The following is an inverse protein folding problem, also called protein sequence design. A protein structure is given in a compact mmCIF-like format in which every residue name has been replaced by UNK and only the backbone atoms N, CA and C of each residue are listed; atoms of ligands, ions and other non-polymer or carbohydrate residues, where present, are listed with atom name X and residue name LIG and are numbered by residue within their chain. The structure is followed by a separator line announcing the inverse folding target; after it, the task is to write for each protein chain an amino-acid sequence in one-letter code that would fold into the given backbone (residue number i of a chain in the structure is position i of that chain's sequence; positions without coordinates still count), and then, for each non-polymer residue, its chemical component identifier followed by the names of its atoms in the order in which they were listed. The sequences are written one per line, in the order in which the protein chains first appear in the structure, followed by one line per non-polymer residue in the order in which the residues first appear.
data_IF_699974741299
#
_entry.id   IF_699974741299
#
_cell.length_a   1.000
_cell.length_b   1.000
_cell.length_c   1.000
_cell.angle_alpha   90.00
_cell.angle_beta   90.00
_cell.angle_gamma   90.00
#
_symmetry.space_group_name_H-M   'P 1'
#
loop_
_entity.id
_entity.type
_entity.pdbx_description
1 polymer ?
#
# COMPACT_ATOMS: atom_id res chain seq x y z
N UNK A 1 44.72 5.31 -22.29
CA UNK A 1 43.07 5.05 -22.21
C UNK A 1 42.88 6.15 -21.58
N UNK A 2 41.55 6.51 -22.55
CA UNK A 2 40.40 7.58 -22.46
C UNK A 2 39.62 7.32 -21.44
N UNK A 3 39.64 7.65 -20.70
CA UNK A 3 37.96 7.30 -19.53
C UNK A 3 36.89 8.04 -20.33
N UNK A 4 36.06 7.23 -20.62
CA UNK A 4 34.44 7.99 -20.82
C UNK A 4 34.15 8.79 -19.70
N UNK A 5 33.78 9.45 -19.85
CA UNK A 5 32.36 10.32 -18.99
C UNK A 5 31.27 10.21 -18.99
N UNK A 6 30.39 9.74 -18.39
CA UNK A 6 29.14 10.40 -18.82
C UNK A 6 28.61 11.16 -17.61
N UNK A 7 27.12 11.68 -17.21
CA UNK A 7 26.51 12.38 -16.87
C UNK A 7 25.17 11.74 -16.45
N UNK A 8 25.22 11.75 -14.66
CA UNK A 8 24.19 11.08 -14.64
C UNK A 8 22.57 11.90 -13.71
N UNK A 9 21.87 12.15 -13.90
CA UNK A 9 21.00 13.00 -13.22
C UNK A 9 20.54 11.97 -11.93
N UNK A 10 21.15 13.05 -10.56
CA UNK A 10 20.81 12.17 -9.31
C UNK A 10 19.84 12.06 -8.78
N UNK A 11 18.09 12.41 -9.57
CA UNK A 11 16.89 12.64 -8.99
C UNK A 11 16.00 11.48 -9.18
N UNK A 12 17.00 11.14 -10.89
CA UNK A 12 16.10 10.06 -12.02
C UNK A 12 16.85 8.61 -12.59
N UNK A 13 17.97 9.36 -12.26
CA UNK A 13 19.22 7.99 -12.73
C UNK A 13 19.33 8.05 -14.36
N UNK A 14 18.70 9.41 -15.20
CA UNK A 14 18.92 9.17 -16.71
C UNK A 14 20.12 9.74 -17.14
N UNK A 15 20.97 9.12 -17.92
CA UNK A 15 22.20 9.12 -18.04
C UNK A 15 22.09 10.33 -19.81
N UNK A 16 23.25 10.67 -19.45
CA UNK A 16 23.95 12.17 -20.49
C UNK A 16 25.49 11.93 -21.36
N UNK A 17 24.97 11.42 -22.11
CA UNK A 17 27.07 11.77 -22.48
C UNK A 17 27.62 13.39 -22.29
N UNK A 18 26.59 14.60 -21.93
CA UNK A 18 27.21 15.50 -21.85
C UNK A 18 26.58 16.41 -20.14
N UNK A 19 26.79 17.32 -19.80
CA UNK A 19 25.88 18.11 -18.55
C UNK A 19 24.87 18.67 -19.37
N UNK A 20 23.45 18.58 -18.60
CA UNK A 20 22.60 19.00 -19.43
C UNK A 20 21.98 19.78 -17.45
N UNK A 21 21.54 21.50 -17.82
CA UNK A 21 21.20 21.69 -17.15
C UNK A 21 19.45 21.36 -16.00
N UNK A 22 19.13 20.73 -17.56
CA UNK A 22 17.74 20.42 -17.01
C UNK A 22 17.31 19.07 -17.06
N UNK A 23 17.02 18.25 -16.60
CA UNK A 23 16.76 16.79 -16.85
C UNK A 23 15.61 16.64 -18.19
N UNK A 24 16.09 16.01 -19.54
CA UNK A 24 14.87 15.07 -19.92
C UNK A 24 13.64 14.93 -19.55
N UNK A 25 14.37 13.69 -18.70
CA UNK A 25 13.35 12.62 -17.78
C UNK A 25 12.50 13.13 -16.75
N UNK A 26 13.02 14.42 -15.61
CA UNK A 26 12.11 14.17 -14.33
C UNK A 26 12.00 15.74 -14.18
N UNK A 27 12.60 16.54 -14.95
CA UNK A 27 12.26 18.17 -15.60
C UNK A 27 12.97 18.80 -14.62
N UNK A 28 14.05 18.38 -13.47
CA UNK A 28 15.04 18.79 -12.44
C UNK A 28 16.04 19.47 -13.10
N UNK A 29 16.14 20.92 -12.60
CA UNK A 29 17.53 21.03 -12.85
C UNK A 29 18.81 21.01 -12.23
N UNK A 30 19.76 21.43 -12.42
CA UNK A 30 21.16 21.19 -11.77
C UNK A 30 21.53 19.93 -11.55
N UNK A 31 20.62 18.56 -11.88
CA UNK A 31 20.95 17.41 -10.63
C UNK A 31 21.79 16.29 -11.77
N UNK A 32 22.61 16.80 -12.68
CA UNK A 32 23.94 15.86 -13.15
C UNK A 32 24.62 16.27 -12.96
N UNK A 33 25.19 14.93 -12.44
CA UNK A 33 27.07 14.40 -11.64
C UNK A 33 27.62 13.87 -12.95
N UNK A 34 29.19 14.19 -12.87
CA UNK A 34 30.18 13.43 -13.94
C UNK A 34 30.21 12.63 -12.96
N UNK A 35 29.84 11.06 -14.18
CA UNK A 35 30.64 9.78 -13.41
C UNK A 35 31.35 8.92 -14.10
N UNK A 36 32.53 8.85 -13.54
CA UNK A 36 33.91 8.49 -14.51
C UNK A 36 33.45 6.97 -15.09
N UNK A 37 33.17 6.83 -15.97
CA UNK A 37 33.17 5.18 -16.60
C UNK A 37 34.29 4.62 -16.60
N UNK A 38 34.91 3.61 -15.53
CA UNK A 38 36.30 2.82 -15.92
C UNK A 38 35.74 2.14 -17.16
N UNK A 39 37.29 1.79 -18.07
CA UNK A 39 37.33 1.00 -19.33
C UNK A 39 36.78 -0.36 -19.33
N UNK A 40 35.76 -0.57 -19.79
CA UNK A 40 35.17 -1.84 -20.15
C UNK A 40 36.28 -2.89 -20.65
N UNK A 41 36.55 -3.28 -19.48
CA UNK A 41 37.42 -4.67 -20.17
C UNK A 41 36.51 -5.33 -20.47
N UNK A 42 36.52 -5.56 -21.77
CA UNK A 42 36.08 -6.58 -22.52
C UNK A 42 36.35 -8.15 -22.35
N UNK A 43 36.32 -8.51 -21.39
CA UNK A 43 35.92 -10.00 -20.95
C UNK A 43 34.71 -9.72 -20.48
N UNK A 44 33.55 -10.81 -20.33
CA UNK A 44 32.06 -10.85 -20.21
C UNK A 44 32.17 -11.51 -18.61
N UNK A 45 32.36 -10.34 -17.75
CA UNK A 45 32.69 -10.62 -16.16
C UNK A 45 30.94 -11.37 -15.99
N UNK A 46 31.05 -12.48 -15.87
CA UNK A 46 29.67 -13.03 -14.87
C UNK A 46 29.31 -12.13 -14.21
N UNK A 47 28.39 -11.93 -14.26
CA UNK A 47 27.49 -11.31 -13.09
C UNK A 47 28.11 -12.14 -11.62
N UNK A 48 27.21 -11.21 -10.73
CA UNK A 48 28.03 -11.98 -9.12
C UNK A 48 27.11 -13.06 -9.08
N UNK A 49 25.85 -13.01 -9.37
CA UNK A 49 24.84 -13.93 -9.25
C UNK A 49 24.89 -15.39 -9.88
N UNK A 50 25.68 -14.60 -11.25
CA UNK A 50 26.11 -15.82 -12.03
C UNK A 50 27.26 -16.83 -11.24
N UNK A 51 28.14 -16.30 -11.31
CA UNK A 51 29.37 -16.65 -10.33
C UNK A 51 29.28 -17.64 -8.84
N UNK A 52 28.17 -17.19 -8.46
CA UNK A 52 27.47 -18.16 -7.25
C UNK A 52 27.26 -19.16 -7.84
N UNK A 53 26.04 -19.07 -8.90
CA UNK A 53 25.43 -20.16 -9.38
C UNK A 53 25.96 -21.40 -10.45
N UNK A 54 27.16 -21.03 -10.88
CA UNK A 54 27.54 -21.42 -11.73
C UNK A 54 28.31 -22.75 -12.36
N UNK A 55 28.17 -23.42 -10.83
CA UNK A 55 28.55 -25.51 -11.55
C UNK A 55 27.58 -26.45 -11.92
N UNK A 56 26.18 -25.71 -11.50
CA UNK A 56 25.56 -26.88 -11.54
C UNK A 56 24.13 -27.03 -12.98
N UNK A 57 23.60 -25.72 -13.12
CA UNK A 57 22.33 -25.15 -14.04
C UNK A 57 22.39 -24.83 -15.22
N UNK A 58 23.93 -24.57 -15.80
CA UNK A 58 23.93 -23.87 -17.35
C UNK A 58 23.14 -24.87 -18.48
N UNK A 59 21.84 -25.09 -18.09
CA UNK A 59 21.26 -25.59 -19.25
C UNK A 59 20.90 -24.41 -19.94
N UNK A 60 21.36 -24.39 -21.07
CA UNK A 60 21.34 -23.35 -22.60
C UNK A 60 19.72 -23.87 -23.35
N UNK A 61 18.95 -23.04 -22.31
CA UNK A 61 17.22 -23.59 -22.67
C UNK A 61 17.37 -22.56 -24.19
N UNK A 62 17.12 -22.93 -25.49
CA UNK A 62 16.77 -22.52 -26.56
C UNK A 62 15.44 -22.02 -26.26
N UNK A 63 14.58 -21.08 -27.39
CA UNK A 63 13.46 -20.98 -27.32
C UNK A 63 12.56 -22.21 -27.06
N UNK A 64 11.44 -21.79 -26.73
CA UNK A 64 10.80 -22.83 -26.31
C UNK A 64 9.04 -22.41 -26.54
N UNK A 65 8.42 -23.11 -26.83
CA UNK A 65 7.23 -22.98 -27.76
C UNK A 65 6.04 -22.57 -26.38
N UNK A 66 4.92 -21.53 -26.58
CA UNK A 66 4.35 -21.37 -25.07
C UNK A 66 3.50 -22.63 -25.03
N UNK A 67 3.25 -23.09 -26.14
CA UNK A 67 2.38 -24.43 -26.00
C UNK A 67 3.13 -25.58 -24.98
N UNK A 68 4.48 -25.74 -25.20
CA UNK A 68 5.23 -26.71 -24.66
C UNK A 68 5.64 -26.33 -23.14
N UNK A 69 5.40 -24.78 -22.65
CA UNK A 69 5.48 -24.64 -21.18
C UNK A 69 4.32 -25.11 -20.56
N UNK A 70 4.29 -26.22 -19.70
CA UNK A 70 3.36 -26.77 -18.66
C UNK A 70 3.49 -25.22 -17.34
N UNK A 71 2.19 -24.55 -17.49
CA UNK A 71 1.51 -24.05 -16.71
C UNK A 71 1.13 -24.79 -15.70
N UNK A 72 2.29 -25.48 -15.00
CA UNK A 72 2.06 -26.10 -13.54
C UNK A 72 1.31 -24.68 -12.93
N UNK A 73 0.32 -25.06 -11.76
CA UNK A 73 -0.01 -23.67 -11.07
C UNK A 73 1.18 -23.63 -9.78
N UNK A 74 1.44 -21.95 -10.39
CA UNK A 74 2.77 -21.62 -9.53
C UNK A 74 2.74 -21.94 -7.94
N UNK A 75 3.07 -23.01 -7.49
CA UNK A 75 2.78 -23.22 -6.07
C UNK A 75 3.64 -21.71 -5.24
N UNK A 76 2.63 -21.29 -4.66
CA UNK A 76 3.13 -20.06 -3.79
C UNK A 76 3.15 -20.46 -2.69
N UNK A 77 4.17 -19.54 -2.06
CA UNK A 77 4.44 -19.79 -0.54
C UNK A 77 3.38 -19.11 0.65
N UNK A 78 3.03 -19.76 1.05
CA UNK A 78 1.64 -19.30 2.40
C UNK A 78 3.02 -18.89 3.08
N UNK A 79 2.61 -17.52 3.28
CA UNK A 79 3.64 -16.42 4.54
C UNK A 79 2.44 -16.42 5.88
N UNK A 80 1.96 -17.66 5.84
CA UNK A 80 1.18 -17.53 7.26
C UNK A 80 0.66 -16.48 7.98
N UNK A 81 0.21 -15.15 6.92
CA UNK A 81 -0.22 -13.84 7.45
C UNK A 81 -0.81 -13.54 5.71
N UNK A 82 -2.75 -14.00 6.26
CA UNK A 82 -3.63 -13.49 5.55
C UNK A 82 -3.71 -12.42 4.53
N UNK A 83 -3.02 -11.06 5.47
CA UNK A 83 -3.19 -9.86 4.50
C UNK A 83 -2.14 -9.92 3.74
N UNK A 84 -0.98 -10.03 4.20
CA UNK A 84 0.08 -10.39 3.52
C UNK A 84 0.17 -11.21 1.80
N UNK A 85 -0.39 -12.20 2.05
CA UNK A 85 -0.72 -13.21 1.45
C UNK A 85 -2.03 -12.44 0.33
N UNK A 86 -2.79 -12.02 0.83
CA UNK A 86 -3.84 -11.48 -0.23
C UNK A 86 -3.09 -10.54 -1.11
N UNK A 87 -2.59 -9.48 -0.17
CA UNK A 87 -1.65 -8.39 -1.36
C UNK A 87 -0.65 -8.75 -2.37
N UNK A 88 -0.30 -9.73 -1.80
CA UNK A 88 0.85 -10.85 -3.11
C UNK A 88 0.16 -11.50 -4.33
N UNK A 89 -1.58 -11.32 -4.11
CA UNK A 89 -2.37 -12.10 -4.45
C UNK A 89 -2.22 -13.96 -4.14
N UNK A 90 -2.17 -14.56 -3.10
CA UNK A 90 -2.30 -15.64 -2.68
C UNK A 90 -0.58 -16.14 -1.78
N UNK A 91 -0.03 -15.42 -2.27
CA UNK A 91 1.05 -15.84 -1.51
C UNK A 91 2.55 -15.34 -2.48
N UNK A 92 4.17 -15.68 -1.40
CA UNK A 92 5.29 -15.36 -2.57
C UNK A 92 5.15 -16.09 -3.83
N UNK A 93 5.69 -15.98 -4.89
CA UNK A 93 5.72 -16.94 -5.82
C UNK A 93 7.35 -16.95 -6.02
N UNK A 94 8.06 -17.98 -5.84
CA UNK A 94 9.36 -19.19 -6.37
C UNK A 94 9.98 -17.81 -7.55
N UNK A 95 11.45 -17.58 -7.16
CA UNK A 95 12.44 -16.80 -8.07
C UNK A 95 11.66 -15.48 -8.21
N UNK A 96 10.39 -14.44 -7.22
CA UNK A 96 10.13 -12.74 -7.48
C UNK A 96 10.95 -12.26 -6.63
N UNK A 97 11.05 -11.07 -6.88
CA UNK A 97 11.59 -10.11 -6.17
C UNK A 97 10.45 -9.06 -5.83
N UNK A 98 10.42 -8.74 -5.13
CA UNK A 98 9.21 -8.26 -4.28
C UNK A 98 10.15 -6.54 -3.34
N UNK A 99 9.46 -5.54 -3.80
CA UNK A 99 9.78 -4.64 -2.78
C UNK A 99 9.06 -3.79 -1.98
N UNK A 100 9.23 -4.11 -0.20
CA UNK A 100 8.53 -3.27 0.82
C UNK A 100 8.84 -1.76 1.00
N UNK A 101 8.04 -1.38 0.02
CA UNK A 101 8.41 0.48 0.32
C UNK A 101 7.95 1.29 1.81
N UNK A 102 7.55 2.13 2.52
CA UNK A 102 7.00 2.70 3.66
C UNK A 102 8.26 3.56 4.55
N UNK A 103 7.21 4.67 4.91
CA UNK A 103 7.85 5.74 5.51
C UNK A 103 9.27 4.87 6.83
N UNK A 104 10.30 6.00 7.71
CA UNK A 104 10.56 4.88 8.19
C UNK A 104 10.29 4.70 9.44
N UNK A 105 9.88 3.87 10.20
CA UNK A 105 9.95 3.77 11.67
C UNK A 105 7.80 3.17 11.42
N UNK A 106 7.43 3.13 10.27
CA UNK A 106 5.55 2.84 9.47
C UNK A 106 5.59 1.57 10.44
N UNK A 107 7.15 0.00 10.41
CA UNK A 107 6.83 -1.26 10.88
C UNK A 107 7.31 -2.34 9.78
N UNK A 108 7.93 -1.85 8.47
CA UNK A 108 8.11 -2.86 7.92
C UNK A 108 8.97 -4.07 8.23
N UNK A 109 10.13 -3.41 8.63
CA UNK A 109 10.71 -4.84 9.24
C UNK A 109 10.65 -5.38 10.38
N UNK A 110 9.31 -4.89 11.02
CA UNK A 110 8.99 -5.89 12.31
C UNK A 110 7.67 -6.75 11.43
N UNK A 111 6.86 -6.42 10.28
CA UNK A 111 5.53 -7.44 9.18
C UNK A 111 6.98 -7.89 9.10
N UNK A 112 8.14 -8.54 8.47
CA UNK A 112 8.51 -9.20 7.74
C UNK A 112 9.18 -9.70 9.18
N UNK A 113 9.97 -9.22 9.96
CA UNK A 113 10.70 -10.37 10.82
C UNK A 113 9.24 -11.28 11.60
N UNK A 114 8.16 -10.33 11.96
CA UNK A 114 7.14 -11.16 12.48
C UNK A 114 6.59 -12.55 11.60
N UNK A 115 6.61 -12.15 10.20
CA UNK A 115 6.73 -13.37 9.22
C UNK A 115 7.24 -14.28 9.18
N UNK A 116 8.40 -14.18 9.36
CA UNK A 116 9.58 -15.05 9.54
C UNK A 116 9.60 -15.71 10.68
N UNK A 117 9.19 -15.28 11.60
CA UNK A 117 9.22 -16.12 12.92
C UNK A 117 7.89 -16.74 12.88
N UNK A 118 7.02 -16.64 11.95
CA UNK A 118 5.70 -17.81 11.70
C UNK A 118 6.42 -19.15 10.79
N UNK A 119 7.28 -18.78 10.00
CA UNK A 119 7.45 -19.58 8.57
C UNK A 119 8.53 -20.91 9.67
N UNK A 120 7.74 -21.88 9.69
CA UNK A 120 8.94 -22.92 10.54
C UNK A 120 8.91 -24.19 9.25
N UNK A 121 8.32 -23.93 8.59
CA UNK A 121 9.33 -25.25 7.35
C UNK A 121 10.04 -24.46 6.05
N UNK A 122 10.61 -23.81 6.50
CA UNK A 122 11.36 -22.48 5.42
C UNK A 122 12.59 -21.87 6.02
N UNK A 123 13.82 -22.45 5.39
CA UNK A 123 14.84 -21.79 5.63
C UNK A 123 15.58 -19.96 5.13
N UNK A 124 14.94 -19.57 6.42
CA UNK A 124 14.96 -18.13 5.49
C UNK A 124 16.25 -17.81 6.38
N UNK A 125 16.80 -16.56 4.97
CA UNK A 125 18.15 -15.43 5.75
C UNK A 125 17.59 -14.31 5.62
N UNK A 126 17.86 -14.06 6.63
CA UNK A 126 17.70 -12.22 7.03
C UNK A 126 18.53 -11.50 7.33
N UNK A 127 18.66 -10.50 5.88
CA UNK A 127 20.54 -9.79 5.84
C UNK A 127 19.63 -8.63 6.32
N UNK A 128 20.38 -7.78 7.84
CA UNK A 128 20.65 -6.61 7.92
C UNK A 128 21.75 -5.97 8.00
N UNK A 129 21.41 -4.38 6.72
CA UNK A 129 22.28 -3.44 6.96
C UNK A 129 21.99 -2.31 8.02
N UNK A 130 21.38 -2.48 8.81
CA UNK A 130 20.96 -1.49 9.92
C UNK A 130 20.62 -1.80 10.83
N UNK A 131 20.62 -2.68 11.54
CA UNK A 131 20.82 -3.25 12.71
C UNK A 131 21.78 -4.25 12.93
N UNK A 132 22.07 -4.60 14.18
CA UNK A 132 23.23 -5.89 14.64
C UNK A 132 22.15 -6.80 15.10
N UNK A 133 22.67 -7.99 15.24
CA UNK A 133 22.07 -9.44 15.36
C UNK A 133 21.06 -9.52 16.94
N UNK A 134 21.92 -8.54 17.74
CA UNK A 134 21.36 -8.46 19.19
C UNK A 134 19.72 -7.49 18.82
N UNK A 135 20.20 -6.30 18.38
CA UNK A 135 18.59 -5.68 17.87
C UNK A 135 17.91 -6.41 17.36
N UNK A 136 18.18 -6.93 16.65
CA UNK A 136 17.46 -7.92 15.78
C UNK A 136 16.50 -9.05 16.70
N UNK A 137 17.13 -9.87 17.73
CA UNK A 137 16.85 -10.54 18.99
C UNK A 137 15.82 -10.41 19.60
N UNK A 138 16.29 -8.98 20.11
CA UNK A 138 16.06 -8.47 21.27
C UNK A 138 13.88 -7.96 20.46
N UNK A 139 13.93 -7.67 19.17
CA UNK A 139 12.71 -7.49 18.55
C UNK A 139 12.36 -8.48 18.48
N UNK A 140 12.84 -9.98 18.04
CA UNK A 140 12.09 -11.29 17.68
C UNK A 140 11.27 -11.68 19.04
N UNK A 141 12.62 -11.57 20.02
CA UNK A 141 11.79 -12.40 21.13
C UNK A 141 10.28 -11.31 21.83
N UNK A 142 10.52 -9.87 21.37
CA UNK A 142 9.01 -9.40 22.13
C UNK A 142 7.66 -9.97 20.67
N UNK A 143 8.61 -10.22 19.85
CA UNK A 143 7.31 -10.64 18.00
C UNK A 143 6.32 -11.50 19.08
N UNK A 144 7.56 -12.62 19.07
CA UNK A 144 7.19 -14.40 19.19
C UNK A 144 8.26 -14.72 20.37
N UNK A 145 7.35 -14.44 21.74
CA UNK A 145 8.32 -14.88 23.02
C UNK A 145 8.85 -16.53 23.32
N UNK A 146 7.82 -17.12 22.20
CA UNK A 146 7.81 -18.87 22.43
C UNK A 146 8.28 -19.44 21.11
N UNK A 147 8.51 -18.66 20.12
CA UNK A 147 9.30 -19.76 19.08
C UNK A 147 10.67 -19.96 19.28
N UNK A 148 11.00 -21.26 19.62
CA UNK A 148 11.75 -21.86 19.58
C UNK A 148 12.26 -23.31 18.67
N UNK A 149 12.70 -22.95 18.00
CA UNK A 149 12.98 -23.74 16.38
C UNK A 149 12.57 -23.61 15.34
N UNK A 150 12.91 -22.04 14.79
CA UNK A 150 12.77 -21.56 13.47
C UNK A 150 14.04 -21.83 12.94
N UNK A 151 14.29 -21.74 11.31
CA UNK A 151 15.16 -22.05 10.95
C UNK A 151 15.46 -20.42 9.93
N UNK A 152 15.37 -20.03 10.96
CA UNK A 152 15.60 -18.07 10.11
C UNK A 152 16.95 -17.75 10.56
N UNK A 153 18.00 -17.70 9.89
CA UNK A 153 19.58 -17.59 9.92
C UNK A 153 19.23 -15.78 9.69
N UNK A 154 20.72 -15.10 10.59
CA UNK A 154 20.67 -13.54 10.34
C UNK A 154 22.10 -13.65 9.87
N UNK A 155 22.19 -12.33 9.47
CA UNK A 155 23.40 -11.68 8.83
C UNK A 155 23.35 -10.43 8.68
N UNK A 156 24.60 -9.86 9.47
CA UNK A 156 24.34 -8.78 9.48
C UNK A 156 26.12 -8.30 8.52
N UNK A 157 25.62 -7.73 7.14
CA UNK A 157 26.62 -7.41 5.78
C UNK A 157 26.22 -6.54 5.27
N UNK A 158 26.95 -5.65 4.55
CA UNK A 158 26.59 -5.02 3.68
C UNK A 158 26.84 -5.07 2.35
N UNK A 159 28.46 -5.37 2.47
CA UNK A 159 29.18 -5.89 0.92
C UNK A 159 27.85 -7.11 0.54
N UNK A 160 28.17 -6.81 -1.23
CA UNK A 160 27.37 -7.77 -1.68
C UNK A 160 27.99 -9.32 -1.90
N UNK A 161 29.24 -8.75 -2.74
CA UNK A 161 30.00 -10.08 -2.72
C UNK A 161 30.31 -10.89 -1.94
N UNK A 162 30.26 -10.44 -0.35
CA UNK A 162 30.60 -11.14 0.82
C UNK A 162 28.95 -11.96 1.32
N UNK A 163 27.93 -11.39 0.90
CA UNK A 163 26.47 -11.50 1.24
C UNK A 163 25.77 -12.97 -0.36
N UNK A 164 26.62 -12.60 -1.64
CA UNK A 164 26.42 -13.82 -2.39
C UNK A 164 27.18 -15.20 -2.04
N UNK A 165 28.33 -15.17 -1.12
CA UNK A 165 29.67 -16.09 -0.80
C UNK A 165 28.76 -16.90 -0.04
N UNK A 166 28.28 -15.56 1.31
CA UNK A 166 26.90 -16.78 2.11
C UNK A 166 26.12 -17.62 1.54
N UNK A 167 25.37 -16.58 0.36
CA UNK A 167 24.17 -17.53 -0.37
C UNK A 167 24.11 -18.53 -0.95
N UNK A 168 25.99 -18.63 -1.33
CA UNK A 168 26.04 -20.61 -1.61
C UNK A 168 25.93 -21.76 -0.96
N UNK A 169 26.11 -20.96 0.16
CA UNK A 169 27.02 -22.16 1.48
C UNK A 169 25.33 -22.47 2.16
N UNK A 170 24.23 -21.35 2.37
CA UNK A 170 23.16 -21.22 3.01
C UNK A 170 21.79 -22.01 2.25
N UNK A 171 22.08 -22.01 0.72
CA UNK A 171 20.65 -21.93 -0.18
C UNK A 171 19.60 -22.01 0.23
N UNK A 172 19.14 -20.47 0.73
CA UNK A 172 17.88 -20.20 1.60
C UNK A 172 16.65 -20.75 0.83
N UNK A 173 15.18 -21.27 1.49
CA UNK A 173 14.40 -20.61 0.69
C UNK A 173 13.80 -19.33 0.51
N UNK A 174 13.65 -18.53 0.90
CA UNK A 174 13.31 -17.09 1.25
C UNK A 174 14.35 -15.99 1.77
N UNK A 175 14.72 -15.14 0.94
CA UNK A 175 15.68 -14.15 1.01
C UNK A 175 14.99 -13.00 1.40
N UNK A 176 15.62 -12.16 2.83
CA UNK A 176 15.06 -10.56 3.21
C UNK A 176 15.96 -9.93 3.43
N UNK A 177 16.36 -8.78 2.67
CA UNK A 177 17.45 -7.48 2.44
C UNK A 177 16.84 -6.48 3.79
N UNK A 178 17.11 -6.18 3.97
CA UNK A 178 16.71 -5.04 5.60
C UNK A 178 18.32 -3.81 5.76
N UNK A 179 18.28 -3.08 5.14
CA UNK A 179 17.33 -2.52 3.85
C UNK A 179 18.53 -2.79 2.50
N UNK A 180 18.14 -2.32 1.39
CA UNK A 180 18.39 -2.44 -0.04
C UNK A 180 19.56 -1.00 -0.12
N UNK A 181 19.17 0.05 0.77
CA UNK A 181 19.66 1.32 0.55
C UNK A 181 21.39 1.19 1.58
N UNK A 182 21.42 0.46 2.21
CA UNK A 182 22.90 0.54 3.00
C UNK A 182 23.50 -1.22 2.00
N UNK A 183 23.05 -1.87 1.19
CA UNK A 183 23.72 -2.69 0.72
C UNK A 183 24.62 -1.55 -0.62
N UNK A 184 26.27 -2.22 -0.98
CA UNK A 184 26.94 -1.96 -1.84
C UNK A 184 27.74 -3.13 -2.24
N UNK A 185 27.90 -3.07 -3.62
CA UNK A 185 29.11 -3.53 -4.48
C UNK A 185 30.29 -2.85 -5.07
N UNK A 186 31.18 -3.67 -5.02
CA UNK A 186 32.77 -2.98 -4.99
C UNK A 186 32.87 -2.89 -6.81
N UNK A 187 31.49 -3.61 -7.34
CA UNK A 187 31.98 -3.38 -8.50
C UNK A 187 31.76 -1.88 -9.62
N UNK A 188 31.19 -0.93 -8.52
CA UNK A 188 31.12 0.74 -8.99
C UNK A 188 31.73 1.36 -8.33
N UNK A 189 32.26 2.39 -8.88
CA UNK A 189 33.17 3.13 -7.94
C UNK A 189 31.43 4.68 -7.65
N UNK A 190 30.71 4.42 -6.62
CA UNK A 190 30.02 5.02 -5.92
C UNK A 190 29.79 5.02 -4.84
N UNK A 191 29.52 6.08 -3.95
CA UNK A 191 29.06 5.68 -2.32
C UNK A 191 27.82 5.09 -2.01
N UNK A 192 27.86 4.53 -0.94
CA UNK A 192 26.92 3.51 -0.79
C UNK A 192 25.90 4.56 -0.62
N UNK A 193 24.17 3.80 -0.58
CA UNK A 193 23.33 4.75 -0.40
C UNK A 193 22.69 5.38 -1.61
N UNK A 194 23.75 5.23 -2.90
CA UNK A 194 23.58 6.15 -4.24
C UNK A 194 22.97 5.67 -5.19
N UNK A 195 22.03 6.07 -5.65
CA UNK A 195 20.78 5.17 -6.42
C UNK A 195 21.65 4.36 -7.45
N UNK A 196 23.26 4.96 -7.87
CA UNK A 196 23.76 3.54 -8.81
C UNK A 196 23.85 2.67 -8.19
N UNK A 197 24.23 2.24 -6.84
CA UNK A 197 24.57 1.11 -6.01
C UNK A 197 23.42 0.40 -5.33
N UNK A 198 22.19 1.03 -5.56
CA UNK A 198 20.76 0.60 -5.10
C UNK A 198 20.19 -0.68 -6.06
N UNK A 199 20.63 0.53 -7.60
CA UNK A 199 20.03 -0.22 -8.99
C UNK A 199 20.52 -1.46 -9.02
N UNK A 200 22.14 -1.31 -8.56
CA UNK A 200 23.13 -2.51 -9.55
C UNK A 200 23.26 -4.13 -7.82
N UNK A 201 22.77 -3.49 -6.75
CA UNK A 201 22.32 -4.47 -6.30
C UNK A 201 20.91 -5.23 -6.04
N UNK A 202 20.34 -3.91 -6.40
CA UNK A 202 18.66 -4.66 -6.64
C UNK A 202 18.96 -5.45 -8.25
N UNK A 203 19.67 -5.31 -8.82
CA UNK A 203 19.85 -6.34 -10.14
C UNK A 203 20.13 -7.41 -10.24
N UNK A 204 21.09 -7.74 -9.15
CA UNK A 204 21.81 -9.09 -8.73
C UNK A 204 21.26 -9.64 -7.88
N UNK A 205 20.36 -9.18 -6.95
CA UNK A 205 18.82 -9.66 -6.43
C UNK A 205 18.63 -10.23 -7.27
N UNK A 206 17.74 -9.63 -8.27
CA UNK A 206 16.91 -10.18 -9.47
C UNK A 206 17.65 -11.28 -10.15
N UNK A 207 18.52 -11.32 -10.73
CA UNK A 207 19.23 -12.35 -11.45
C UNK A 207 19.36 -13.61 -10.20
N UNK A 208 19.80 -13.36 -9.21
CA UNK A 208 19.76 -14.46 -8.08
C UNK A 208 18.66 -15.18 -7.81
N UNK A 209 17.10 -14.11 -7.78
CA UNK A 209 16.32 -14.92 -7.65
C UNK A 209 15.52 -16.02 -8.70
N UNK A 210 15.75 -14.52 -9.94
CA UNK A 210 14.98 -15.79 -10.90
C UNK A 210 16.02 -17.07 -11.88
N UNK A 211 17.07 -17.02 -11.15
CA UNK A 211 17.83 -18.20 -11.44
C UNK A 211 18.10 -19.28 -10.59
N UNK A 212 18.25 -19.05 -9.09
CA UNK A 212 17.65 -20.32 -7.61
C UNK A 212 16.52 -20.41 -7.42
N UNK A 213 15.30 -19.67 -8.16
CA UNK A 213 13.96 -19.75 -8.37
C UNK A 213 13.38 -19.48 -6.52
N UNK A 214 14.81 -18.55 -5.21
CA UNK A 214 14.19 -18.00 -4.50
C UNK A 214 13.59 -16.73 -4.36
N UNK A 215 12.72 -16.52 -3.83
CA UNK A 215 12.11 -15.26 -3.62
C UNK A 215 12.38 -14.14 -2.67
N UNK A 216 12.98 -12.93 -3.46
CA UNK A 216 13.39 -11.95 -2.65
C UNK A 216 12.77 -11.00 -2.14
N UNK A 217 12.52 -10.04 -0.87
CA UNK A 217 12.43 -9.66 -0.33
C UNK A 217 12.77 -8.23 -0.18
N UNK A 218 12.81 -7.44 -0.95
CA UNK A 218 13.88 -5.59 -0.41
C UNK A 218 13.07 -5.05 0.49
N UNK A 219 13.52 -4.47 1.68
CA UNK A 219 12.75 -3.82 2.37
C UNK A 219 13.56 -2.37 1.87
N UNK A 220 12.60 -0.91 1.46
CA UNK A 220 13.28 0.40 1.20
C UNK A 220 12.79 1.52 2.03
N UNK A 221 13.07 2.54 1.96
CA UNK A 221 12.47 3.91 2.30
C UNK A 221 11.93 4.69 1.52
N UNK A 222 10.95 5.19 2.06
CA UNK A 222 10.16 5.99 1.10
C UNK A 222 10.68 7.99 1.78
N UNK A 223 10.90 8.30 0.86
CA UNK A 223 11.01 9.80 1.50
C UNK A 223 9.45 10.96 1.69
N UNK A 224 8.94 11.93 2.83
CA UNK A 224 8.12 12.43 3.21
C UNK A 224 7.15 12.83 2.15
N UNK A 225 7.25 12.82 0.97
CA UNK A 225 7.32 14.22 -0.56
C UNK A 225 6.27 12.57 -0.93
N UNK A 226 6.22 11.30 -0.64
CA UNK A 226 5.73 9.88 -1.42
C UNK A 226 6.52 9.90 -2.69
N UNK A 227 7.58 10.96 -2.64
CA UNK A 227 8.74 10.30 -3.61
C UNK A 227 9.78 9.50 -2.95
N UNK A 228 9.78 8.22 -3.60
CA UNK A 228 10.59 7.45 -3.35
C UNK A 228 11.84 7.80 -3.80
N UNK A 229 12.71 8.17 -2.75
CA UNK A 229 14.14 8.68 -3.55
C UNK A 229 14.56 6.80 -3.41
N UNK A 230 14.94 6.51 -4.45
CA UNK A 230 15.47 5.27 -4.82
C UNK A 230 14.36 4.06 -5.27
N UNK A 231 13.24 3.99 -4.89
CA UNK A 231 12.22 2.87 -5.37
C UNK A 231 11.47 2.99 -6.43
N UNK A 232 11.33 4.70 -7.01
CA UNK A 232 10.43 4.85 -8.22
C UNK A 232 11.61 4.07 -9.39
N UNK A 233 13.03 4.13 -9.10
CA UNK A 233 13.95 3.69 -9.81
C UNK A 233 14.03 1.87 -9.47
N UNK A 234 13.49 1.27 -9.05
CA UNK A 234 13.36 -0.37 -8.49
C UNK A 234 12.08 -0.56 -8.83
N UNK A 235 11.07 0.13 -8.92
CA UNK A 235 9.40 -0.55 -9.58
C UNK A 235 9.91 -0.77 -10.96
N UNK A 236 10.86 -0.82 -11.88
CA UNK A 236 11.21 -0.97 -13.07
C UNK A 236 11.83 -2.55 -13.32
N UNK A 237 12.66 -2.83 -11.91
CA UNK A 237 13.47 -3.82 -11.89
C UNK A 237 12.69 -5.05 -11.02
N UNK A 238 12.12 -4.81 -9.86
CA UNK A 238 11.24 -5.82 -9.57
C UNK A 238 9.93 -6.17 -9.84
N UNK A 239 9.99 -7.35 -9.53
CA UNK A 239 8.39 -7.91 -9.85
C UNK A 239 7.03 -7.20 -9.46
N UNK A 240 7.05 -7.27 -7.70
CA UNK A 240 6.42 -6.65 -7.11
C UNK A 240 6.44 -5.48 -6.33
N UNK A 241 5.51 -4.47 -6.08
CA UNK A 241 5.71 -3.17 -4.80
C UNK A 241 4.85 -3.31 -4.07
N UNK A 242 5.03 -2.95 -3.10
CA UNK A 242 3.92 -3.00 -2.23
C UNK A 242 4.28 -1.60 -1.55
N UNK A 243 3.81 -0.97 -0.89
CA UNK A 243 3.88 0.29 -0.19
C UNK A 243 3.30 0.57 1.25
N UNK A 244 3.72 0.41 2.22
CA UNK A 244 3.33 0.46 3.90
C UNK A 244 2.89 1.68 4.02
N UNK A 245 1.92 2.24 4.50
CA UNK A 245 1.65 3.69 4.49
C UNK A 245 0.53 3.70 6.12
N UNK A 246 0.53 4.71 6.47
CA UNK A 246 -0.10 5.03 7.75
C UNK A 246 0.33 6.30 8.43
N UNK A 247 -0.33 6.54 9.14
CA UNK A 247 -0.12 7.92 10.05
C UNK A 247 0.28 7.60 11.61
N UNK A 248 1.27 7.54 12.32
CA UNK A 248 1.49 7.84 13.45
C UNK A 248 0.66 7.88 14.52
N UNK A 249 0.25 8.94 14.71
CA UNK A 249 -1.25 8.78 15.20
C UNK A 249 -2.54 7.74 15.29
N UNK A 250 -2.13 7.00 14.63
CA UNK A 250 -3.16 6.38 14.04
C UNK A 250 -2.48 4.83 14.42
N UNK A 251 -3.60 3.89 15.23
CA UNK A 251 -3.04 2.76 15.40
C UNK A 251 -2.83 1.56 14.25
N UNK A 252 -3.72 1.87 12.52
CA UNK A 252 -3.75 1.19 11.91
C UNK A 252 -3.05 1.41 10.60
N UNK A 253 -2.34 0.49 9.74
CA UNK A 253 -1.33 0.49 8.65
C UNK A 253 -2.03 -0.25 7.52
N UNK A 254 -1.96 0.31 6.55
CA UNK A 254 -2.12 -0.04 4.98
C UNK A 254 -1.19 -0.59 4.14
N UNK A 255 -1.42 -1.54 3.53
CA UNK A 255 -0.45 -2.58 2.72
C UNK A 255 -0.87 -2.18 1.47
N UNK A 256 -0.32 -1.42 0.40
CA UNK A 256 -1.37 -1.68 -0.82
C UNK A 256 -0.23 -2.19 -1.98
N UNK A 257 -0.99 -2.96 -2.94
CA UNK A 257 -0.24 -3.10 -4.12
C UNK A 257 0.28 -2.50 -5.17
N UNK A 258 1.19 -1.68 -5.14
CA UNK A 258 1.41 -0.50 -6.07
C UNK A 258 1.89 -0.91 -7.67
N UNK A 259 2.22 -1.98 -7.32
CA UNK A 259 2.72 -2.93 -8.94
C UNK A 259 2.69 -4.33 -8.42
N UNK A 260 2.29 -5.53 -9.17
CA UNK A 260 2.54 -6.85 -9.18
C UNK A 260 1.99 -7.72 -10.09
N UNK A 261 3.14 -8.16 -10.61
CA UNK A 261 3.04 -8.82 -11.82
C UNK A 261 2.42 -10.71 -12.24
N UNK A 262 2.09 -11.07 -10.91
CA UNK A 262 2.06 -12.09 -10.39
C UNK A 262 -0.05 -11.94 -9.87
N UNK A 263 -0.18 -10.79 -9.56
CA UNK A 263 -2.06 -10.48 -9.38
C UNK A 263 -2.40 -9.20 -8.97
N UNK A 264 -3.64 -8.98 -8.57
CA UNK A 264 -4.04 -7.77 -8.62
C UNK A 264 -3.33 -6.76 -8.02
N UNK A 265 -3.41 -5.63 -8.28
CA UNK A 265 -3.03 -4.30 -7.35
C UNK A 265 -3.89 -3.72 -6.41
N UNK A 266 -5.16 -3.85 -6.96
CA UNK A 266 -6.55 -3.62 -6.08
C UNK A 266 -6.59 -4.34 -4.89
N UNK A 267 -5.38 -5.07 -4.57
CA UNK A 267 -5.55 -5.76 -3.19
C UNK A 267 -5.13 -5.20 -2.30
N UNK A 268 -5.61 -4.66 -0.62
CA UNK A 268 -4.68 -4.06 -0.08
C UNK A 268 -5.08 -4.96 1.81
N UNK A 269 -3.27 -4.79 2.14
CA UNK A 269 -3.80 -5.38 3.35
C UNK A 269 -4.34 -4.45 5.14
N UNK A 270 -4.31 -4.71 6.18
CA UNK A 270 -4.85 -3.87 6.79
C UNK A 270 -4.25 -4.84 8.16
N UNK A 271 -3.27 -3.49 9.23
CA UNK A 271 -2.99 -4.20 10.29
C UNK A 271 -3.28 -3.47 11.59
N UNK A 272 -3.25 -3.87 12.40
CA UNK A 272 -3.13 -3.16 13.62
C UNK A 272 -2.02 -2.90 14.28
N UNK A 273 -1.44 -1.66 14.74
CA UNK A 273 0.23 -1.83 15.47
C UNK A 273 -0.19 -2.20 17.14
N UNK A 274 0.13 -2.92 17.41
CA UNK A 274 0.25 -3.27 19.24
C UNK A 274 1.26 -3.35 19.33
N UNK A 275 1.77 -3.66 20.69
CA UNK A 275 2.98 -3.41 21.50
C UNK A 275 3.35 -4.65 21.21
N UNK A 276 2.81 -6.20 20.99
CA UNK A 276 3.53 -7.22 20.34
C UNK A 276 3.95 -7.49 18.43
N UNK A 277 3.46 -6.25 17.93
CA UNK A 277 3.47 -6.29 16.38
C UNK A 277 2.53 -6.18 15.86
N UNK A 278 2.43 -6.64 14.60
CA UNK A 278 1.27 -5.92 13.41
C UNK A 278 0.35 -7.04 13.88
N UNK A 279 -0.95 -6.82 14.35
CA UNK A 279 -1.75 -7.61 13.72
C UNK A 279 -3.12 -8.02 12.58
N UNK A 280 -2.62 -8.48 11.68
CA UNK A 280 -3.44 -8.64 10.68
C UNK A 280 -5.11 -8.82 11.21
N UNK A 281 -6.09 -7.29 9.91
CA UNK A 281 -7.26 -7.33 10.56
C UNK A 281 -8.21 -7.98 9.48
N UNK A 282 -8.60 -9.10 9.90
CA UNK A 282 -9.99 -9.55 9.27
C UNK A 282 -10.81 -8.74 8.82
N UNK A 283 -11.40 -8.21 9.53
CA UNK A 283 -12.58 -6.85 8.96
C UNK A 283 -12.46 -5.92 9.61
N UNK A 284 -12.18 -5.01 8.84
CA UNK A 284 -12.05 -3.21 8.87
C UNK A 284 -12.54 -2.61 9.48
N UNK A 285 -14.05 -3.13 9.02
CA UNK A 285 -16.04 -2.61 9.39
C UNK A 285 -15.71 -2.53 11.07
N UNK A 286 -15.36 -3.53 11.74
CA UNK A 286 -15.68 -3.64 13.08
C UNK A 286 -14.81 -2.55 13.80
N UNK A 287 -13.68 -2.38 13.40
CA UNK A 287 -12.75 -1.34 14.00
C UNK A 287 -12.81 0.30 13.60
N UNK A 288 -14.00 0.45 12.64
CA UNK A 288 -13.98 2.07 11.80
C UNK A 288 -15.31 2.05 12.38
N UNK A 289 -16.11 1.21 12.76
CA UNK A 289 -17.37 1.67 13.35
C UNK A 289 -17.14 1.88 14.99
N UNK A 290 -18.13 2.88 15.30
CA UNK A 290 -18.35 3.09 16.97
C UNK A 290 -19.51 1.81 17.89
N UNK A 291 -18.90 1.19 18.34
CA UNK A 291 -19.58 0.19 19.64
C UNK A 291 -20.60 1.15 20.57
N UNK A 292 -22.01 1.36 20.06
CA UNK A 292 -22.71 1.87 20.90
C UNK A 292 -24.23 2.10 20.91
N UNK A 293 -25.07 2.39 21.70
CA UNK A 293 -26.52 2.61 21.44
C UNK A 293 -26.95 4.09 21.60
N UNK A 294 -25.88 5.03 21.68
CA UNK A 294 -26.43 6.89 21.57
C UNK A 294 -26.57 6.82 20.05
N UNK A 295 -28.03 7.81 20.58
CA UNK A 295 -28.39 7.89 18.96
C UNK A 295 -27.47 9.46 18.92
N UNK A 296 -26.53 9.65 18.39
CA UNK A 296 -25.82 10.76 18.59
C UNK A 296 -25.83 11.42 16.90
N UNK A 297 -26.32 12.95 16.95
CA UNK A 297 -26.14 13.25 15.48
C UNK A 297 -24.67 13.41 15.18
N UNK A 298 -24.85 13.89 13.79
CA UNK A 298 -23.40 14.11 13.06
C UNK A 298 -22.72 12.73 12.70
N UNK A 299 -23.09 11.52 12.78
CA UNK A 299 -22.63 10.64 12.22
C UNK A 299 -23.41 9.50 10.94
N UNK A 300 -22.82 9.15 10.05
CA UNK A 300 -23.39 8.49 8.95
C UNK A 300 -22.46 7.42 8.42
N UNK A 301 -22.61 6.51 7.96
CA UNK A 301 -22.43 5.23 7.89
C UNK A 301 -22.06 5.05 5.78
N UNK A 302 -20.92 4.79 5.87
CA UNK A 302 -20.29 4.40 4.44
C UNK A 302 -19.70 3.69 4.02
N UNK A 303 -20.80 3.18 3.23
CA UNK A 303 -19.75 1.55 2.45
C UNK A 303 -19.32 1.73 1.36
N UNK A 304 -17.68 2.08 1.66
CA UNK A 304 -16.86 2.63 0.81
C UNK A 304 -16.35 0.87 0.57
N UNK A 305 -15.40 1.30 -0.97
CA UNK A 305 -14.41 0.17 -1.37
C UNK A 305 -13.06 0.62 -1.49
N UNK A 306 -12.25 -0.18 -1.30
CA UNK A 306 -10.69 0.57 -1.45
C UNK A 306 -10.15 -0.80 -1.97
N UNK A 307 -9.62 -0.55 -3.79
CA UNK A 307 -9.38 -1.67 -4.15
C UNK A 307 -10.62 -2.51 -4.43
N UNK A 308 -10.63 -3.76 -4.08
CA UNK A 308 -11.37 -5.04 -4.24
C UNK A 308 -12.00 -5.15 -3.18
N UNK A 309 -11.84 -4.35 -2.11
CA UNK A 309 -12.20 -4.74 -0.28
C UNK A 309 -13.58 -3.75 -0.23
N UNK A 310 -14.48 -4.62 -0.19
CA UNK A 310 -15.32 -3.38 0.19
C UNK A 310 -15.26 -3.54 2.14
N UNK A 311 -15.85 -2.32 3.06
CA UNK A 311 -16.22 -1.97 4.27
C UNK A 311 -16.46 -0.83 4.78
N UNK A 312 -17.40 -0.89 5.94
CA UNK A 312 -17.91 -0.09 6.48
C UNK A 312 -16.66 1.30 7.13
N UNK A 313 -17.45 2.30 7.37
CA UNK A 313 -16.04 3.19 7.99
C UNK A 313 -17.45 4.14 8.13
N UNK A 314 -17.35 4.90 9.71
CA UNK A 314 -17.98 6.42 10.16
C UNK A 314 -17.60 7.78 9.52
N UNK A 315 -18.27 7.90 8.79
CA UNK A 315 -18.04 9.95 8.47
C UNK A 315 -18.69 10.61 9.75
N UNK A 316 -18.02 11.23 10.39
CA UNK A 316 -18.62 12.05 11.27
C UNK A 316 -18.47 13.67 11.25
N UNK A 317 -19.29 14.28 11.34
CA UNK A 317 -19.66 16.18 11.10
C UNK A 317 -20.06 16.23 12.04
N UNK A 318 -19.19 17.35 12.70
CA UNK A 318 -19.65 18.75 13.50
C UNK A 318 -20.15 20.17 12.88
N UNK A 319 -21.25 20.33 12.99
CA UNK A 319 -21.26 21.99 12.17
C UNK A 319 -21.92 22.24 13.35
N UNK A 320 -21.08 23.64 13.12
CA UNK A 320 -21.26 25.04 14.32
C UNK A 320 -21.37 26.72 13.92
N UNK A 321 -21.68 27.28 14.50
CA UNK A 321 -21.89 28.42 13.90
C UNK A 321 -20.45 29.47 14.11
N UNK A 322 -20.26 30.16 12.94
CA UNK A 322 -18.77 30.37 13.48
C UNK A 322 -18.68 31.41 13.96
N UNK A 323 -17.82 31.23 14.97
CA UNK A 323 -17.56 32.06 15.93
C UNK A 323 -16.97 33.58 16.17
N UNK A 324 -16.17 33.07 15.07
CA UNK A 324 -14.87 34.49 14.62
C UNK A 324 -15.06 35.31 13.39
N UNK A 325 -16.38 34.89 12.59
CA UNK A 325 -16.43 35.72 11.83
C UNK A 325 -16.42 35.08 10.13
N UNK A 326 -15.36 34.58 9.93
CA UNK A 326 -15.06 33.37 8.96
C UNK A 326 -15.05 32.19 8.98
N UNK A 327 -16.19 31.65 8.24
CA UNK A 327 -16.31 29.90 8.35
C UNK A 327 -15.34 29.30 8.22
N UNK A 328 -14.60 28.46 9.21
CA UNK A 328 -13.74 27.54 9.36
C UNK A 328 -14.33 25.98 8.36
N UNK A 329 -13.14 25.37 7.98
CA UNK A 329 -13.60 24.02 7.28
C UNK A 329 -12.28 23.53 7.18
N UNK A 330 -12.42 22.31 7.26
CA UNK A 330 -11.82 21.35 7.61
C UNK A 330 -12.00 20.00 7.86
N UNK A 331 -11.13 18.88 7.00
CA UNK A 331 -11.57 17.23 6.87
C UNK A 331 -10.08 16.52 7.36
N UNK A 332 -10.60 15.51 7.94
CA UNK A 332 -9.36 14.41 8.47
C UNK A 332 -9.73 13.18 7.70
N UNK A 333 -8.67 12.88 6.36
CA UNK A 333 -9.04 11.36 6.19
C UNK A 333 -10.30 11.74 4.34
N UNK A 334 -10.38 12.87 4.34
CA UNK A 334 -11.36 13.31 3.14
C UNK A 334 -10.60 14.53 2.55
N UNK A 335 -10.80 14.72 0.96
CA UNK A 335 -10.39 15.86 0.71
C UNK A 335 -11.04 17.42 0.80
N UNK A 336 -10.70 17.58 1.26
CA UNK A 336 -11.03 19.53 1.62
C UNK A 336 -11.84 19.97 0.79
N UNK A 337 -11.31 19.72 -1.06
CA UNK A 337 -11.89 20.22 -2.05
C UNK A 337 -13.06 19.88 -2.47
N UNK A 338 -13.14 18.35 -1.95
CA UNK A 338 -14.70 17.94 -2.30
C UNK A 338 -15.72 18.09 -1.62
N UNK A 339 -15.19 18.12 -0.33
CA UNK A 339 -16.07 18.86 0.98
C UNK A 339 -16.58 20.18 0.41
N UNK A 340 -15.89 21.09 0.25
CA UNK A 340 -16.37 22.50 -0.15
C UNK A 340 -17.10 22.79 -1.40
N UNK A 341 -17.12 21.49 -2.44
CA UNK A 341 -18.01 21.23 -3.21
C UNK A 341 -19.23 20.82 -2.78
N UNK A 342 -18.95 19.87 -1.50
CA UNK A 342 -20.65 18.92 -1.66
C UNK A 342 -21.43 20.05 -0.67
N UNK A 343 -20.76 21.33 0.51
CA UNK A 343 -21.20 22.45 1.21
C UNK A 343 -22.17 23.12 -0.04
N UNK A 344 -21.47 23.51 -1.14
CA UNK A 344 -21.92 24.54 -1.80
C UNK A 344 -23.31 23.99 -3.03
N UNK A 345 -22.93 22.15 -2.94
CA UNK A 345 -24.24 21.56 -3.18
C UNK A 345 -25.24 21.69 -2.37
N UNK A 346 -24.86 21.10 -1.13
CA UNK A 346 -26.01 21.50 -0.30
C UNK A 346 -27.20 22.65 -0.05
N UNK A 347 -25.86 23.94 -0.61
CA UNK A 347 -26.50 25.39 0.00
C UNK A 347 -27.14 25.75 -1.55
N UNK A 348 -27.02 25.08 -2.67
CA UNK A 348 -27.48 25.56 -3.82
C UNK A 348 -29.43 24.51 -4.34
N UNK A 349 -28.63 23.29 -3.33
CA UNK A 349 -29.87 22.64 -4.04
C UNK A 349 -30.45 22.27 -2.98
N UNK A 350 -30.14 21.81 -2.11
CA UNK A 350 -30.82 21.33 -0.82
C UNK A 350 -31.31 22.72 -0.25
N UNK A 351 -31.04 24.02 -0.03
CA UNK A 351 -31.39 24.97 0.64
C UNK A 351 -30.60 25.57 1.96
N UNK A 352 -29.73 24.61 2.51
CA UNK A 352 -29.11 25.02 3.39
C UNK A 352 -28.23 26.03 3.60
N UNK A 353 -28.54 26.83 4.82
CA UNK A 353 -27.57 27.65 4.78
C UNK A 353 -25.75 27.57 5.73
N UNK A 354 -25.69 27.13 4.81
CA UNK A 354 -24.20 26.76 5.68
C UNK A 354 -23.02 26.94 5.10
N UNK A 355 -23.10 28.56 4.53
CA UNK A 355 -21.52 29.56 4.23
C UNK A 355 -21.45 30.31 5.43
N UNK A 356 -21.74 30.44 6.35
CA UNK A 356 -21.42 31.04 7.53
C UNK A 356 -21.46 30.53 8.63
N UNK A 357 -21.24 28.52 8.49
CA UNK A 357 -20.88 27.94 9.56
C UNK A 357 -19.41 27.26 9.00
N UNK A 358 -19.06 26.66 10.94
CA UNK A 358 -17.76 25.92 10.61
C UNK A 358 -18.10 24.72 10.09
N UNK A 359 -17.30 23.64 9.72
CA UNK A 359 -17.99 22.52 9.13
C UNK A 359 -16.49 21.66 9.38
N UNK A 360 -16.45 20.89 10.16
CA UNK A 360 -15.31 19.51 10.65
C UNK A 360 -15.94 17.99 10.30
N UNK A 361 -14.96 17.93 9.46
CA UNK A 361 -15.16 16.46 9.11
C UNK A 361 -14.37 15.14 9.46
N UNK A 362 -14.55 14.24 9.75
CA UNK A 362 -13.91 13.25 9.89
C UNK A 362 -14.07 11.80 10.06
N UNK A 363 -13.17 11.21 8.71
CA UNK A 363 -13.29 9.65 8.46
C UNK A 363 -13.10 9.21 10.01
N UNK A 364 -13.74 8.20 10.39
CA UNK A 364 -13.13 7.10 11.52
C UNK A 364 -11.87 6.71 10.84
N UNK A 365 -11.19 6.42 12.12
CA UNK A 365 -9.68 5.29 11.60
C UNK A 365 -8.46 5.66 11.40
N UNK A 366 -8.77 6.98 11.16
CA UNK A 366 -7.89 8.06 10.22
C UNK A 366 -7.51 7.27 8.69
N UNK A 367 -8.44 6.86 8.72
CA UNK A 367 -8.22 6.49 7.16
C UNK A 367 -8.50 7.54 6.14
N UNK A 368 -7.52 7.83 4.92
CA UNK A 368 -7.66 8.52 3.89
C UNK A 368 -8.76 7.58 2.75
N UNK A 369 -9.65 8.20 2.54
CA UNK A 369 -10.75 7.34 1.85
C UNK A 369 -10.78 8.36 0.24
N UNK A 370 -10.95 7.70 -0.63
CA UNK A 370 -10.63 8.58 -1.97
C UNK A 370 -11.68 8.30 -2.85
N UNK A 371 -12.99 7.31 -2.16
CA UNK A 371 -13.99 6.64 -2.99
C UNK A 371 -14.79 6.76 -3.03
N UNK A 372 -15.62 7.87 -4.30
CA UNK A 372 -16.77 8.92 -4.17
C UNK A 372 -17.86 8.35 -3.61
N UNK A 373 -18.15 7.15 -3.30
CA UNK A 373 -19.45 6.62 -3.00
C UNK A 373 -19.58 6.90 -1.71
N UNK A 374 -18.70 7.95 -0.57
CA UNK A 374 -18.66 8.11 0.37
C UNK A 374 -19.62 9.46 0.55
N UNK A 375 -19.67 10.43 -0.71
CA UNK A 375 -20.20 11.80 -0.62
C UNK A 375 -21.71 11.81 0.14
N UNK A 376 -22.31 10.58 -0.20
CA UNK A 376 -23.41 10.18 0.25
C UNK A 376 -23.91 10.45 1.79
N UNK A 377 -22.49 9.87 2.36
CA UNK A 377 -22.36 9.62 3.80
C UNK A 377 -22.21 11.26 4.44
N UNK A 378 -21.19 11.37 3.66
CA UNK A 378 -20.32 12.99 4.30
C UNK A 378 -21.77 14.47 4.20
N UNK A 379 -22.61 14.24 3.04
CA UNK A 379 -23.47 15.00 3.30
C UNK A 379 -24.76 14.89 4.31
N UNK A 380 -25.15 13.55 4.70
CA UNK A 380 -25.70 12.87 5.56
C UNK A 380 -25.20 13.37 6.56
N UNK A 381 -23.94 12.96 7.01
CA UNK A 381 -23.64 13.50 8.60
C UNK A 381 -23.69 14.87 8.74
N UNK A 382 -23.48 15.92 7.69
CA UNK A 382 -22.96 16.76 7.96
C UNK A 382 -24.88 17.69 8.18
N UNK A 383 -25.53 17.23 7.68
CA UNK A 383 -26.75 17.48 7.28
C UNK A 383 -27.44 16.92 8.93
N UNK A 384 -26.88 15.88 9.26
CA UNK A 384 -27.44 15.28 10.76
C UNK A 384 -27.02 16.25 11.82
N UNK A 385 -25.49 16.57 11.88
CA UNK A 385 -25.28 17.50 12.84
C UNK A 385 -25.87 18.93 12.58
N UNK A 386 -26.03 19.42 11.45
CA UNK A 386 -26.58 20.46 11.20
C UNK A 386 -28.03 20.92 11.97
N UNK A 387 -29.00 19.96 11.72
CA UNK A 387 -30.19 19.65 12.14
C UNK A 387 -30.35 19.05 13.55
N UNK A 388 -29.26 18.52 14.28
CA UNK A 388 -29.16 17.58 15.34
C UNK A 388 -30.45 16.98 15.58
N UNK A 389 -30.18 15.98 14.43
CA UNK A 389 -31.05 14.84 14.30
C UNK A 389 -30.31 13.52 14.19
N UNK A 390 -30.06 12.44 15.22
CA UNK A 390 -29.00 11.03 14.63
C UNK A 390 -29.82 10.56 13.55
N UNK A 391 -28.70 10.13 12.57
CA UNK A 391 -29.52 8.90 11.67
C UNK A 391 -29.48 7.48 12.02
N UNK A 392 -30.41 6.96 11.69
CA UNK A 392 -30.40 5.61 12.01
C UNK A 392 -29.26 4.66 11.86
N UNK A 393 -28.87 4.13 13.34
CA UNK A 393 -27.41 3.22 12.80
C UNK A 393 -27.66 1.74 12.02
N UNK A 394 -28.95 1.66 11.92
CA UNK A 394 -28.82 0.61 11.14
C UNK A 394 -29.14 0.94 9.59
N UNK A 395 -28.63 1.56 9.22
CA UNK A 395 -28.39 2.35 7.62
C UNK A 395 -27.21 2.46 7.31
N UNK A 396 -26.82 1.76 6.43
CA UNK A 396 -25.57 1.61 5.65
C UNK A 396 -25.36 2.57 4.23
N UNK A 397 -25.08 3.18 3.63
CA UNK A 397 -25.29 4.23 2.30
C UNK A 397 -23.88 4.35 1.52
N UNK A 398 -24.42 4.23 0.35
CA UNK A 398 -23.43 4.65 -0.86
C UNK A 398 -24.09 5.30 -1.79
N UNK A 399 -23.14 6.18 -2.64
CA UNK A 399 -23.77 6.80 -3.44
C UNK A 399 -22.60 8.70 -3.79
N UNK A 400 -22.54 8.62 -4.59
CA UNK A 400 -21.37 9.86 -5.94
C UNK A 400 -22.62 10.86 -5.31
N UNK A 401 -22.38 12.16 -5.41
CA UNK A 401 -23.12 13.39 -5.09
C UNK A 401 -22.64 14.08 -6.23
N UNK A 402 -23.45 14.37 -7.58
CA UNK A 402 -23.07 15.65 -8.63
C UNK A 402 -23.76 16.80 -8.20
N UNK A 403 -22.86 17.87 -8.86
CA UNK A 403 -22.92 19.50 -8.79
C UNK A 403 -24.74 19.79 -8.89
N UNK A 404 -25.01 18.90 -9.77
CA UNK A 404 -26.60 19.55 -9.84
C UNK A 404 -27.99 19.02 -8.29
N UNK A 405 -27.13 18.31 -7.65
CA UNK A 405 -27.70 17.51 -6.44
C UNK A 405 -28.10 15.80 -6.81
N UNK A 406 -27.78 15.22 -8.09
CA UNK A 406 -27.91 14.32 -8.41
C UNK A 406 -27.21 13.12 -7.43
N UNK A 407 -27.73 11.90 -7.26
CA UNK A 407 -26.96 10.44 -6.36
C UNK A 407 -26.46 9.66 -7.72
N UNK A 408 -25.24 9.13 -7.82
CA UNK A 408 -24.74 9.31 -9.63
C UNK A 408 -24.54 7.50 -8.97
N UNK A 409 -24.31 6.60 -9.60
CA UNK A 409 -23.95 5.33 -9.33
C UNK A 409 -22.44 5.20 -9.15
N UNK A 410 -22.47 4.45 -8.70
CA UNK A 410 -21.00 4.02 -7.86
C UNK A 410 -20.50 2.39 -8.18
N UNK A 411 -19.41 2.26 -8.59
CA UNK A 411 -18.81 0.72 -8.45
C UNK A 411 -19.20 0.30 -7.83
N UNK A 412 -19.13 -1.57 -7.85
CA UNK A 412 -19.05 -2.62 -6.94
C UNK A 412 -20.05 -2.67 -5.83
N UNK A 413 -21.46 -2.16 -6.33
CA UNK A 413 -22.75 -1.74 -5.13
C UNK A 413 -22.74 -3.11 -4.81
N UNK A 414 -22.73 -4.44 -5.04
CA UNK A 414 -23.17 -5.40 -4.65
C UNK A 414 -22.41 -5.92 -3.63
N UNK A 415 -20.92 -5.32 -3.64
CA UNK A 415 -19.94 -5.98 -2.85
C UNK A 415 -20.26 -5.28 -1.54
N UNK A 416 -20.56 -3.76 -1.83
CA UNK A 416 -20.82 -2.81 -0.91
C UNK A 416 -22.05 -3.21 0.27
N UNK A 417 -23.26 -3.56 -0.52
CA UNK A 417 -24.43 -3.96 -0.11
C UNK A 417 -23.95 -5.22 1.11
N UNK A 418 -23.43 -6.28 0.15
CA UNK A 418 -23.28 -7.46 0.64
C UNK A 418 -22.24 -7.20 2.15
N UNK A 419 -21.53 -6.27 2.09
CA UNK A 419 -20.78 -6.06 3.25
C UNK A 419 -21.99 -5.54 4.85
N UNK A 420 -22.32 -4.35 3.75
CA UNK A 420 -23.38 -4.08 4.69
C UNK A 420 -24.23 -4.87 5.78
N UNK A 421 -24.87 -5.84 5.01
CA UNK A 421 -25.89 -7.18 4.99
C UNK A 421 -25.16 -8.08 5.67
N UNK A 422 -23.76 -8.19 5.92
CA UNK A 422 -23.02 -9.43 6.81
C UNK A 422 -22.97 -8.50 8.24
N UNK A 423 -23.05 -7.29 8.13
CA UNK A 423 -22.46 -6.75 9.47
C UNK A 423 -23.82 -6.43 10.22
N UNK A 424 -25.16 -6.83 9.76
CA UNK A 424 -26.03 -6.81 10.37
C UNK A 424 -26.86 -5.30 10.06
N UNK A 425 -26.47 -4.11 8.91
CA UNK A 425 -27.06 -3.11 8.89
C UNK A 425 -29.00 -3.83 8.18
N UNK A 426 -29.93 -3.01 8.45
CA UNK A 426 -31.00 -3.59 8.35
C UNK A 426 -31.54 -2.48 6.86
N UNK A 427 -30.78 -1.40 6.33
CA UNK A 427 -31.20 -0.89 5.35
C UNK A 427 -30.34 -0.23 4.77
N UNK A 428 -30.38 -0.58 3.60
CA UNK A 428 -29.33 0.49 2.69
C UNK A 428 -29.09 1.70 1.49
N UNK A 429 -29.12 3.04 1.63
CA UNK A 429 -29.40 3.70 0.78
C UNK A 429 -27.83 4.33 -1.08
N UNK A 430 -29.30 3.77 -1.95
CA UNK A 430 -28.14 3.66 -2.69
C UNK A 430 -28.49 4.57 -4.19
N UNK A 431 -27.78 5.07 -4.78
CA UNK A 431 -28.57 5.74 -6.25
C UNK A 431 -29.46 4.69 -7.20
N UNK A 432 -30.57 5.05 -7.14
CA UNK A 432 -31.48 4.18 -8.03
C UNK A 432 -31.26 3.42 -9.15
N UNK A 433 -30.28 3.96 -10.02
CA UNK A 433 -29.74 3.94 -10.90
C UNK A 433 -29.19 2.50 -10.88
N UNK A 434 -28.48 2.68 -9.73
CA UNK A 434 -27.98 0.96 -9.42
C UNK A 434 -28.76 0.04 -9.02
N UNK A 435 -30.03 0.00 -9.09
CA UNK A 435 -30.79 -1.25 -8.94
C UNK A 435 -30.66 -2.14 -10.50
N UNK A 436 -30.86 -1.05 -11.33
CA UNK A 436 -30.26 -2.43 -12.45
C UNK A 436 -29.15 -2.48 -12.51
N UNK A 437 -29.45 -4.23 -12.50
CA UNK A 437 -28.56 -5.58 -12.11
C UNK A 437 -28.38 -5.93 -10.67
N UNK A 438 -29.01 -5.41 -9.95
CA UNK A 438 -28.82 -6.39 -8.41
C UNK A 438 -30.00 -7.09 -8.60
N UNK A 439 -29.60 -8.68 -8.90
CA UNK A 439 -30.68 -9.74 -8.62
C UNK A 439 -31.29 -9.79 -7.55
N UNK A 440 -32.28 -11.04 -7.55
CA UNK A 440 -33.06 -10.73 -6.42
C UNK A 440 -32.70 -11.06 -5.06
N UNK A 441 -31.39 -11.69 -4.85
CA UNK A 441 -31.22 -12.40 -3.34
C UNK A 441 -30.31 -10.99 -2.65
N UNK A 442 -30.48 -10.38 -1.78
CA UNK A 442 -30.17 -9.07 -1.21
C UNK A 442 -31.10 -9.20 0.08
N UNK A 443 -30.76 -9.61 1.19
CA UNK A 443 -30.87 -9.84 2.42
C UNK A 443 -31.23 -8.49 3.22
N UNK A 444 -31.18 -7.55 2.58
CA UNK A 444 -31.46 -5.64 3.51
C UNK A 444 -31.83 -5.31 2.38
N UNK A 445 -32.89 -4.13 3.22
CA UNK A 445 -33.85 -3.21 2.54
C UNK A 445 -32.95 -1.87 1.42
N UNK A 446 -33.11 -1.74 0.54
CA UNK A 446 -32.73 -0.92 -0.29
C UNK A 446 -33.40 0.14 -0.17
N UNK A 447 -32.93 1.45 -0.69
CA UNK A 447 -33.53 2.38 -0.26
C UNK A 447 -33.08 3.51 -1.50
N UNK A 448 -33.80 3.33 -2.82
CA UNK A 448 -33.21 4.08 -4.14
C UNK A 448 -33.13 5.42 -3.60
N UNK A 449 -32.06 6.10 -4.28
CA UNK A 449 -32.44 8.00 -4.22
C UNK A 449 -31.91 8.63 -5.56
N UNK A 450 -32.40 9.36 -5.92
CA UNK A 450 -32.36 9.79 -7.42
C UNK A 450 -31.55 11.08 -7.12
N UNK A 451 -31.86 12.08 -5.93
CA UNK A 451 -31.48 13.23 -5.08
C UNK A 451 -30.90 13.66 -4.10
N UNK A 452 -30.28 14.11 -3.82
CA UNK A 452 -30.05 14.89 -2.50
C UNK A 452 -31.46 14.76 -1.82
N UNK A 453 -32.37 15.57 -2.23
CA UNK A 453 -33.59 15.81 -1.40
C UNK A 453 -33.85 14.59 -0.77
N UNK A 454 -34.20 13.50 -1.67
CA UNK A 454 -35.00 12.35 -1.38
C UNK A 454 -33.97 11.92 -0.24
N UNK A 455 -33.00 11.74 -0.59
CA UNK A 455 -31.84 10.69 0.75
C UNK A 455 -32.53 11.77 2.11
N UNK A 456 -32.35 13.15 1.74
CA UNK A 456 -32.52 13.41 3.26
C UNK A 456 -34.12 13.42 3.77
N UNK A 457 -35.09 13.64 3.18
CA UNK A 457 -36.38 12.77 3.54
C UNK A 457 -36.13 11.22 4.47
N UNK A 458 -35.38 10.39 3.40
CA UNK A 458 -35.51 9.29 3.49
C UNK A 458 -34.46 8.90 5.23
N UNK A 459 -34.14 9.57 5.55
CA UNK A 459 -33.10 9.92 6.66
C UNK A 459 -33.46 10.36 7.86
N UNK A 460 -34.66 11.27 7.47
CA UNK A 460 -35.13 12.30 8.72
C UNK A 460 -36.44 12.64 8.68
N UNK A 461 -36.71 11.53 8.32
CA UNK A 461 -38.70 11.02 8.71
C UNK A 461 -38.71 10.41 9.72
#
# INVERSE_FOLDING_TARGET
MKVKTAFVCENCGQESAKWIGRCPACGQWNTFKEIRLAPSASQQSASIAERTLSQDRRSKRGPVSLSDVQADAVSRYDLHDPELNRVLGGGLVPGSLILLGGEPGIGKSTLLLQTLLRLTDRKVLYISGEESEQQIKLRADRLAPSASGNDCLLLCETNLERIFEQLRDVSPDLLIIDSIQTMATETIDSAPGSLSQIRTCAAEFLKYAKSSATPVLLVGHITKDGAIAGPKVLEHIVDTVLQFEGDRHYFYRILRSIKNRFGSTDELGIYEMRAEGLRPVANPSELLLTEGTDELSGIAVAAAVEGARPFLIEVQALVSSAAYGTPQRSATGFDLRRLNMLLAVLEKRAGFKLGAKDVFLNIAGGLRVTDPAIDLSVIAAILSSNVDIAIDRTIAMAGEVGLSGEIRPVTRIRQRIAEAAKLGFKRFLLPEASLKGLGAEVNIQLIPVRRVEEALQALFR
#
